data_IF_065196694174
#
_entry.id   IF_065196694174
#
_cell.length_a   1.000
_cell.length_b   1.000
_cell.length_c   1.000
_cell.angle_alpha   90.00
_cell.angle_beta   90.00
_cell.angle_gamma   90.00
#
_symmetry.space_group_name_H-M   'P 1'
#
loop_
_entity.id
_entity.type
_entity.pdbx_description
1 polymer ?
#
# COMPACT_ATOMS: atom_id res chain seq x y z
N UNK A 1 14.76 -16.98 -11.80
CA UNK A 1 14.82 -16.65 -11.60
C UNK A 1 14.38 -15.40 -11.00
N UNK A 2 14.64 -15.07 -11.19
CA UNK A 2 14.20 -14.00 -10.30
C UNK A 2 13.30 -13.79 -9.95
N UNK A 3 13.23 -13.26 -8.52
CA UNK A 3 12.19 -13.50 -7.83
C UNK A 3 11.28 -12.02 -8.34
N UNK A 4 10.40 -12.32 -9.58
CA UNK A 4 9.98 -11.20 -9.60
C UNK A 4 8.74 -10.91 -8.95
N UNK A 5 8.52 -9.82 -8.50
CA UNK A 5 7.51 -9.24 -7.65
C UNK A 5 6.36 -9.23 -8.21
N UNK A 6 5.61 -10.02 -7.96
CA UNK A 6 3.86 -9.43 -8.86
C UNK A 6 3.13 -8.92 -7.93
N UNK A 7 2.83 -7.38 -9.10
CA UNK A 7 1.76 -6.77 -8.32
C UNK A 7 0.08 -7.49 -8.60
N UNK A 8 -0.07 -7.22 -6.98
CA UNK A 8 -1.22 -7.90 -6.92
C UNK A 8 -2.52 -6.92 -6.26
N UNK A 9 -3.79 -6.94 -6.64
CA UNK A 9 -4.86 -6.18 -6.15
C UNK A 9 -4.93 -6.61 -4.88
N UNK A 10 -4.98 -5.82 -3.39
CA UNK A 10 -5.25 -6.53 -2.20
C UNK A 10 -6.69 -5.36 -1.95
N UNK A 11 -7.51 -5.64 -1.28
CA UNK A 11 -8.03 -5.05 -0.60
C UNK A 11 -7.83 -3.94 0.54
N UNK A 12 -7.82 -3.03 0.54
CA UNK A 12 -7.73 -1.97 1.87
C UNK A 12 -7.70 -2.30 3.38
N UNK A 13 -8.52 -3.31 3.43
CA UNK A 13 -9.31 -3.39 4.50
C UNK A 13 -8.53 -5.08 5.24
N UNK A 14 -8.05 -5.31 4.09
CA UNK A 14 -7.29 -6.43 4.85
C UNK A 14 -5.55 -5.92 5.41
N UNK A 15 -5.59 -4.92 5.34
CA UNK A 15 -3.60 -4.29 5.54
C UNK A 15 -4.11 -3.18 7.03
N UNK A 16 -2.80 -4.05 7.64
CA UNK A 16 -2.91 -3.81 8.97
C UNK A 16 -1.78 -2.41 8.72
N UNK A 17 -1.52 -1.54 9.54
CA UNK A 17 -0.87 -0.42 9.32
C UNK A 17 0.41 -0.54 10.75
N UNK A 18 1.25 -0.99 10.96
CA UNK A 18 1.82 -0.76 12.21
C UNK A 18 2.36 0.23 12.69
N UNK A 19 2.14 0.36 13.77
CA UNK A 19 1.82 2.10 15.04
C UNK A 19 3.33 2.61 14.46
N UNK A 20 4.12 1.86 14.59
CA UNK A 20 5.54 2.70 14.47
C UNK A 20 5.37 3.32 12.87
N UNK A 21 4.82 2.80 11.62
CA UNK A 21 4.59 3.90 10.22
C UNK A 21 3.43 4.78 10.07
N UNK A 22 2.88 4.44 11.83
CA UNK A 22 1.52 5.48 11.60
C UNK A 22 2.12 7.36 12.27
N UNK A 23 2.62 7.72 11.02
CA UNK A 23 3.40 8.95 11.23
C UNK A 23 2.33 10.33 10.82
N UNK A 24 2.34 11.68 11.21
CA UNK A 24 1.61 12.21 10.83
C UNK A 24 1.69 12.57 9.43
N UNK A 25 0.92 12.52 8.40
CA UNK A 25 0.97 12.17 7.12
C UNK A 25 0.43 13.63 6.29
N UNK A 26 1.41 14.05 5.61
CA UNK A 26 1.36 15.78 4.86
C UNK A 26 0.06 15.46 4.15
N UNK A 27 -0.96 16.73 4.63
CA UNK A 27 -2.01 16.16 3.53
C UNK A 27 -2.17 16.29 2.35
N UNK A 28 -1.07 17.26 2.37
CA UNK A 28 -0.81 18.09 0.65
C UNK A 28 -0.34 16.82 -0.26
N UNK A 29 0.77 15.73 0.41
CA UNK A 29 0.94 15.16 -0.22
C UNK A 29 -0.14 14.01 -1.08
N UNK A 30 -0.99 13.62 0.16
CA UNK A 30 -1.64 12.88 -0.14
C UNK A 30 -3.14 13.06 -1.19
N UNK A 31 -3.02 14.54 -0.84
CA UNK A 31 -4.02 15.09 -1.78
C UNK A 31 -3.07 15.12 -3.21
N UNK A 32 -2.13 15.97 -3.54
CA UNK A 32 -1.83 15.64 -4.82
C UNK A 32 -1.16 13.87 -5.50
N UNK A 33 -1.25 13.52 -4.41
CA UNK A 33 -0.66 11.42 -5.06
C UNK A 33 -2.39 11.13 -5.39
N UNK A 34 -3.32 11.59 -4.88
CA UNK A 34 -4.95 11.08 -5.44
C UNK A 34 -5.22 11.70 -6.36
N UNK A 35 -4.49 12.98 -6.44
CA UNK A 35 -4.93 13.49 -7.74
C UNK A 35 -4.40 12.76 -8.92
N UNK A 36 -3.15 12.34 -8.64
CA UNK A 36 -2.21 11.39 -9.70
C UNK A 36 -3.22 9.99 -10.06
N UNK A 37 -2.99 9.33 -8.39
CA UNK A 37 -3.71 7.90 -9.14
C UNK A 37 -5.27 8.10 -9.72
N UNK A 38 -5.88 8.92 -9.54
CA UNK A 38 -7.42 9.65 -10.48
C UNK A 38 -7.12 9.85 -11.95
N UNK A 39 -6.14 10.33 -12.17
CA UNK A 39 -5.65 10.60 -13.46
C UNK A 39 -4.75 9.68 -13.64
N UNK A 40 -4.06 8.87 -13.48
CA UNK A 40 -3.23 8.04 -14.68
C UNK A 40 -3.15 6.77 -13.68
N UNK A 41 -3.59 6.87 -12.66
CA UNK A 41 -3.69 5.33 -12.04
C UNK A 41 -2.83 4.90 -10.99
N UNK A 42 -2.59 4.13 -10.28
CA UNK A 42 -1.73 3.76 -9.31
C UNK A 42 -0.28 3.59 -10.09
N UNK A 43 0.51 4.59 -10.07
CA UNK A 43 2.20 4.02 -10.62
C UNK A 43 2.44 2.96 -9.85
N UNK A 44 2.88 3.04 -8.50
CA UNK A 44 3.40 2.28 -7.93
C UNK A 44 3.01 1.51 -6.75
N UNK A 45 3.52 0.32 -7.02
CA UNK A 45 2.22 -0.71 -5.86
C UNK A 45 3.18 0.16 -4.19
N UNK A 46 2.02 -0.81 -3.31
CA UNK A 46 2.51 -0.49 -1.69
C UNK A 46 3.61 -1.79 -1.73
N UNK A 47 3.91 -2.14 -0.01
CA UNK A 47 4.85 -3.47 0.02
C UNK A 47 3.96 -3.71 1.20
N UNK A 48 3.88 -4.99 1.08
CA UNK A 48 3.11 -5.66 1.91
C UNK A 48 3.97 -6.94 2.32
N UNK A 49 3.64 -7.08 3.28
CA UNK A 49 4.49 -9.07 3.84
C UNK A 49 2.73 -9.22 4.48
N UNK A 50 2.84 -10.62 4.18
CA UNK A 50 1.64 -11.89 4.44
C UNK A 50 2.00 -12.11 5.91
N UNK A 51 1.08 -11.90 6.63
CA UNK A 51 0.73 -12.20 8.32
C UNK A 51 -0.45 -12.79 8.62
N UNK A 52 -0.19 -14.01 8.77
CA UNK A 52 -1.58 -15.29 8.80
C UNK A 52 -2.55 -14.50 7.64
N UNK A 53 -4.23 -13.93 8.31
CA UNK A 53 -4.76 -13.77 7.34
C UNK A 53 -4.74 -12.13 6.57
N UNK A 54 -3.80 -11.78 7.22
CA UNK A 54 -3.98 -10.27 6.48
C UNK A 54 -2.68 -10.00 6.49
N UNK A 55 -2.34 -8.38 5.70
CA UNK A 55 -1.04 -8.41 5.57
C UNK A 55 -1.11 -7.16 6.20
N UNK A 56 0.70 -7.45 6.10
CA UNK A 56 1.25 -6.16 7.41
C UNK A 56 1.81 -5.11 6.33
N UNK A 57 1.63 -4.06 6.53
CA UNK A 57 2.24 -2.62 5.62
C UNK A 57 3.72 -2.25 5.61
N UNK A 58 4.57 -2.80 4.76
CA UNK A 58 5.72 -2.36 5.02
C UNK A 58 6.28 -1.16 4.57
N UNK A 59 5.60 -0.51 3.09
CA UNK A 59 5.96 0.73 2.71
C UNK A 59 4.33 1.33 1.97
N UNK A 60 4.34 2.58 2.25
CA UNK A 60 3.06 3.48 1.25
C UNK A 60 2.37 3.80 2.06
N UNK A 61 2.21 3.74 3.26
CA UNK A 61 1.42 4.83 3.80
C UNK A 61 0.51 5.72 2.77
N UNK A 62 1.22 6.53 2.82
CA UNK A 62 0.47 7.79 1.35
C UNK A 62 -0.25 7.26 0.47
N UNK A 63 -0.05 6.33 -0.19
CA UNK A 63 -0.69 5.90 -0.80
C UNK A 63 -1.95 5.01 -0.47
N UNK A 64 -1.77 4.50 0.54
CA UNK A 64 -3.05 3.73 1.46
C UNK A 64 -4.03 4.89 1.62
N UNK A 65 -3.76 6.04 1.99
CA UNK A 65 -4.85 7.53 2.46
C UNK A 65 -5.48 7.70 0.98
N UNK A 66 -4.60 7.97 -0.05
CA UNK A 66 -4.82 8.57 -1.05
C UNK A 66 -5.86 7.67 -1.87
N UNK A 67 -5.63 6.24 -1.83
CA UNK A 67 -7.01 5.08 -2.17
C UNK A 67 -8.18 5.39 -1.43
N UNK A 68 -8.07 5.67 -0.19
CA UNK A 68 -8.70 5.83 0.77
C UNK A 68 -9.47 7.32 0.24
N UNK A 69 -8.67 7.94 0.18
CA UNK A 69 -9.38 9.39 -0.51
C UNK A 69 -10.43 9.46 -1.68
N UNK A 70 -10.39 8.26 -2.51
CA UNK A 70 -10.43 8.05 -3.74
C UNK A 70 -11.74 7.25 -3.65
N UNK A 71 -11.93 6.54 -2.58
CA UNK A 71 -13.04 5.42 -2.59
C UNK A 71 -12.44 3.84 -3.01
N UNK A 72 -11.29 3.88 -3.05
CA UNK A 72 -10.83 2.70 -3.90
C UNK A 72 -10.70 1.84 -2.64
N UNK A 73 -11.28 0.51 -3.08
CA UNK A 73 -11.47 -0.87 -2.41
C UNK A 73 -10.52 -1.65 -2.22
N UNK A 74 -9.63 -1.70 -3.20
CA UNK A 74 -8.27 -2.53 -3.43
C UNK A 74 -7.22 -1.93 -3.81
N UNK A 75 -5.98 -2.01 -3.60
CA UNK A 75 -4.57 -1.07 -3.73
C UNK A 75 -4.02 -2.24 -4.50
N UNK A 76 -2.98 -1.96 -5.33
CA UNK A 76 -2.04 -2.40 -5.89
C UNK A 76 -0.74 -2.91 -5.19
N UNK A 77 -0.41 -3.98 -4.87
CA UNK A 77 0.69 -3.82 -3.80
C UNK A 77 1.75 -5.25 -4.13
N UNK A 78 3.05 -5.38 -4.06
CA UNK A 78 3.95 -6.27 -4.08
C UNK A 78 3.80 -6.94 -2.72
N UNK A 79 3.76 -8.37 -2.59
CA UNK A 79 3.87 -8.87 -1.62
C UNK A 79 5.56 -9.52 -1.30
N UNK A 80 6.08 -9.10 -0.44
CA UNK A 80 7.44 -8.74 0.25
C UNK A 80 7.29 -10.86 1.20
N UNK A 81 8.45 -11.15 1.00
CA UNK A 81 8.64 -12.57 2.17
C UNK A 81 9.42 -11.85 3.34
N UNK A 82 8.47 -12.37 4.51
CA UNK A 82 9.18 -12.16 5.72
C UNK A 82 10.43 -13.32 5.88
N UNK A 83 11.44 -12.35 6.38
CA UNK A 83 13.31 -13.14 6.47
C UNK A 83 12.59 -14.16 7.95
N UNK A 84 13.41 -15.23 7.63
CA UNK A 84 13.04 -16.05 9.31
C UNK A 84 14.39 -16.19 9.40
N UNK A 85 14.88 -16.21 10.67
CA UNK A 85 15.76 -16.01 11.19
C UNK A 85 16.10 -16.75 12.56
#
# INVERSE_FOLDING_TARGET
MADILKVVAIPLDDIYVPTKLRKPLDPKAVEALAESIAEIGQQAPILVRRDKERFVLVSGLHRIEACRMLGETTIKANIVQSRKH
#
